data_IF_961320644040
#
_entry.id   IF_961320644040
#
_cell.length_a   1.000
_cell.length_b   1.000
_cell.length_c   1.000
_cell.angle_alpha   90.00
_cell.angle_beta   90.00
_cell.angle_gamma   90.00
#
_symmetry.space_group_name_H-M   'P 1'
#
loop_
_entity.id
_entity.type
_entity.pdbx_description
1 polymer ?
#
# COMPACT_ATOMS: atom_id res chain seq x y z
N UNK A 1 -16.71 10.17 -15.40
CA UNK A 1 -15.36 9.01 -14.42
C UNK A 1 -14.66 10.80 -14.27
N UNK A 2 -13.78 11.19 -15.13
CA UNK A 2 -12.86 12.00 -15.57
C UNK A 2 -12.98 13.12 -14.38
N UNK A 3 -14.02 13.76 -14.26
CA UNK A 3 -14.19 14.64 -13.21
C UNK A 3 -14.14 14.06 -11.91
N UNK A 4 -14.65 13.23 -11.58
CA UNK A 4 -14.47 12.93 -10.49
C UNK A 4 -12.60 12.35 -10.08
N UNK A 5 -11.76 11.79 -10.77
CA UNK A 5 -10.62 11.51 -10.84
C UNK A 5 -9.75 13.04 -10.42
N UNK A 6 -10.51 14.24 -11.58
CA UNK A 6 -9.80 15.32 -11.57
C UNK A 6 -10.43 16.01 -9.76
N UNK A 7 -11.36 15.69 -8.92
CA UNK A 7 -12.13 16.28 -8.07
C UNK A 7 -11.18 15.21 -7.19
N UNK A 8 -10.71 14.25 -7.14
CA UNK A 8 -10.08 13.57 -6.17
C UNK A 8 -8.91 13.50 -6.41
N UNK A 9 -7.84 13.99 -7.51
CA UNK A 9 -6.72 14.56 -7.77
C UNK A 9 -6.75 16.17 -7.14
N UNK A 10 -7.39 16.56 -7.34
CA UNK A 10 -7.72 18.24 -6.59
C UNK A 10 -7.99 18.24 -5.13
N UNK A 11 -8.46 17.10 -4.63
CA UNK A 11 -8.87 16.72 -3.30
C UNK A 11 -7.97 16.35 -2.22
N UNK A 12 -7.01 16.93 -1.50
CA UNK A 12 -5.66 16.58 -0.58
C UNK A 12 -6.10 15.96 0.34
N UNK A 13 -7.64 15.37 0.37
CA UNK A 13 -8.67 14.67 1.01
C UNK A 13 -7.98 12.98 1.11
N UNK A 14 -8.03 12.37 -0.09
CA UNK A 14 -7.52 11.15 0.73
C UNK A 14 -6.38 10.18 1.39
N UNK A 15 -5.62 11.56 1.77
CA UNK A 15 -4.56 11.34 3.05
C UNK A 15 -5.08 11.92 4.38
N UNK A 16 -6.15 12.20 4.25
CA UNK A 16 -6.63 12.81 5.35
C UNK A 16 -7.95 12.28 5.97
N UNK A 17 -8.48 11.45 5.29
CA UNK A 17 -9.64 10.48 6.00
C UNK A 17 -9.16 9.51 6.17
N UNK A 18 -8.26 8.69 6.30
CA UNK A 18 -7.54 6.99 6.69
C UNK A 18 -7.06 7.45 8.40
N UNK A 19 -6.18 8.59 8.28
CA UNK A 19 -5.41 8.93 9.79
C UNK A 19 -6.68 9.32 10.76
N UNK A 20 -7.05 10.21 10.50
CA UNK A 20 -8.09 10.97 11.38
C UNK A 20 -9.63 10.29 11.33
N UNK A 21 -9.91 9.52 10.56
CA UNK A 21 -10.54 8.20 10.56
C UNK A 21 -10.96 7.65 11.58
N UNK A 22 -9.19 6.81 11.69
CA UNK A 22 -8.77 5.62 12.50
C UNK A 22 -8.62 6.31 13.78
N UNK A 23 -8.70 7.33 14.24
CA UNK A 23 -8.33 7.92 15.34
C UNK A 23 -9.79 8.23 15.95
N UNK A 24 -10.22 8.97 15.12
CA UNK A 24 -11.16 9.06 15.69
C UNK A 24 -12.32 7.96 15.75
N UNK A 25 -12.12 6.69 15.52
CA UNK A 25 -13.00 5.27 15.89
C UNK A 25 -12.08 4.70 17.04
N UNK A 26 -10.66 4.85 16.84
CA UNK A 26 -10.17 4.37 17.76
C UNK A 26 -10.46 5.29 19.45
N UNK A 27 -10.77 6.61 19.49
CA UNK A 27 -11.27 7.53 20.34
C UNK A 27 -12.56 7.09 20.77
N UNK A 28 -13.07 6.73 19.73
CA UNK A 28 -14.58 6.13 20.03
C UNK A 28 -14.80 4.76 20.82
N UNK A 29 -13.77 3.75 20.49
CA UNK A 29 -13.30 2.23 20.77
C UNK A 29 -13.00 2.27 21.78
N UNK A 30 -12.39 3.39 22.27
CA UNK A 30 -11.64 3.16 24.06
C UNK A 30 -12.93 3.59 24.79
N UNK A 31 -13.83 4.65 24.54
CA UNK A 31 -14.91 4.56 25.43
C UNK A 31 -16.01 3.65 25.85
N UNK A 32 -15.82 2.29 24.43
CA UNK A 32 -16.53 0.92 24.65
C UNK A 32 -15.61 0.12 25.49
N UNK A 33 -16.07 -0.35 26.52
CA UNK A 33 -15.63 -1.52 27.33
C UNK A 33 -15.28 -2.43 26.22
N UNK A 34 -13.45 -2.86 26.17
CA UNK A 34 -12.96 -4.24 25.52
C UNK A 34 -14.14 -4.89 25.28
N UNK A 35 -13.80 -5.78 24.23
CA UNK A 35 -14.82 -7.14 24.18
C UNK A 35 -14.41 -7.88 24.84
N UNK A 36 -15.65 -8.92 25.95
CA UNK A 36 -14.99 -9.59 26.42
C UNK A 36 -14.21 -10.84 25.91
N UNK A 37 -13.26 -11.02 26.03
CA UNK A 37 -12.40 -11.84 25.54
C UNK A 37 -11.61 -13.19 26.09
N UNK A 38 -12.35 -13.14 27.55
CA UNK A 38 -12.20 -14.02 28.54
C UNK A 38 -12.24 -15.35 27.79
N UNK A 39 -12.81 -15.80 26.68
CA UNK A 39 -13.53 -17.18 26.02
C UNK A 39 -12.44 -17.81 24.60
N UNK A 40 -12.27 -16.81 24.16
CA UNK A 40 -11.30 -16.96 23.03
C UNK A 40 -9.89 -17.95 23.33
N UNK A 41 -10.39 -18.99 22.87
CA UNK A 41 -8.99 -19.83 23.30
C UNK A 41 -7.66 -19.54 22.10
N UNK A 42 -7.44 -18.41 21.46
CA UNK A 42 -6.46 -17.47 21.16
C UNK A 42 -5.36 -17.75 21.63
N UNK A 43 -4.31 -18.10 21.39
CA UNK A 43 -3.03 -18.18 22.28
C UNK A 43 -2.37 -16.63 22.14
N UNK A 44 -3.25 -16.04 21.45
CA UNK A 44 -3.24 -14.56 21.45
C UNK A 44 -3.64 -13.83 21.95
N UNK A 45 -3.72 -13.48 23.41
CA UNK A 45 -4.43 -12.70 24.61
C UNK A 45 -3.72 -11.25 24.34
N UNK A 46 -4.34 -10.36 23.24
CA UNK A 46 -4.23 -9.11 22.58
C UNK A 46 -4.94 -8.54 23.99
N UNK A 47 -3.19 -7.64 24.45
CA UNK A 47 -4.50 -6.37 25.58
C UNK A 47 -5.60 -5.46 25.23
N UNK A 48 -6.29 -5.24 25.68
CA UNK A 48 -7.67 -4.78 25.15
C UNK A 48 -7.56 -3.79 24.08
N UNK A 49 -6.50 -2.41 24.57
CA UNK A 49 -5.68 -1.45 23.43
C UNK A 49 -5.54 -2.52 22.09
N UNK A 50 -4.47 -3.81 22.46
CA UNK A 50 -4.11 -3.87 21.02
C UNK A 50 -5.24 -4.55 20.03
N UNK A 51 -6.25 -5.45 20.91
CA UNK A 51 -7.77 -5.77 20.18
C UNK A 51 -8.49 -4.97 19.29
N UNK A 52 -8.40 -3.35 20.27
CA UNK A 52 -8.96 -2.22 19.58
C UNK A 52 -8.16 -1.07 18.26
N UNK A 53 -6.93 -1.78 18.12
CA UNK A 53 -6.17 -0.98 17.30
C UNK A 53 -6.39 -2.41 15.88
N UNK A 54 -6.40 -3.16 16.23
CA UNK A 54 -6.39 -4.81 14.88
C UNK A 54 -7.83 -4.18 14.13
N UNK A 55 -8.95 -4.36 14.75
CA UNK A 55 -10.16 -4.00 14.90
C UNK A 55 -10.30 -2.54 14.26
N UNK A 56 -10.02 -1.45 14.02
CA UNK A 56 -9.81 -0.46 13.70
C UNK A 56 -9.33 -0.43 12.34
N UNK A 57 -8.32 -1.76 12.14
CA UNK A 57 -7.43 -1.53 10.68
C UNK A 57 -8.24 -2.53 10.22
N UNK A 58 -8.65 -3.62 10.26
CA UNK A 58 -9.54 -4.22 9.63
C UNK A 58 -10.68 -3.49 9.19
N UNK A 59 -11.58 -2.50 10.06
CA UNK A 59 -12.78 -1.77 9.59
C UNK A 59 -12.44 -0.62 8.62
N UNK A 60 -11.20 -0.12 8.59
CA UNK A 60 -10.79 0.65 7.41
C UNK A 60 -10.62 0.24 6.32
N UNK A 61 -9.71 -1.10 6.21
CA UNK A 61 -9.75 -2.19 5.28
C UNK A 61 -10.80 -2.10 4.40
N UNK A 62 -11.74 -3.06 4.81
CA UNK A 62 -12.94 -2.90 4.90
C UNK A 62 -13.42 -1.98 3.49
N UNK A 63 -13.19 -0.68 4.15
CA UNK A 63 -14.00 0.61 3.50
C UNK A 63 -13.05 1.14 2.52
N UNK A 64 -12.18 1.06 2.76
CA UNK A 64 -10.85 1.63 1.54
C UNK A 64 -10.47 0.46 0.41
N UNK A 65 -10.90 -0.60 0.37
CA UNK A 65 -10.92 -1.67 -0.57
C UNK A 65 -11.94 -1.33 -1.73
N UNK A 66 -12.91 -0.99 -1.95
CA UNK A 66 -13.71 -0.59 -2.58
C UNK A 66 -13.04 0.67 -3.58
N UNK A 67 -13.13 1.47 -3.15
CA UNK A 67 -12.63 3.38 -3.76
C UNK A 67 -11.36 2.39 -4.42
N UNK A 68 -9.98 2.09 -4.08
CA UNK A 68 -8.86 1.31 -4.43
C UNK A 68 -9.13 0.88 -5.60
N UNK A 69 -10.44 -0.36 -5.35
CA UNK A 69 -10.61 -1.14 -6.74
C UNK A 69 -11.37 -0.18 -7.99
N UNK A 70 -12.00 0.63 -7.67
CA UNK A 70 -12.24 1.63 -9.14
C UNK A 70 -11.03 2.10 -9.28
N UNK A 71 -10.47 3.04 -8.63
CA UNK A 71 -9.39 3.61 -8.79
C UNK A 71 -8.53 2.92 -9.92
N UNK A 72 -8.26 1.82 -9.59
CA UNK A 72 -6.89 0.89 -10.19
C UNK A 72 -7.47 0.77 -11.75
N UNK A 73 -9.08 -0.11 -11.93
CA UNK A 73 -9.70 -0.21 -12.78
C UNK A 73 -9.84 1.27 -13.94
N UNK A 74 -10.01 2.44 -13.24
CA UNK A 74 -10.31 3.75 -13.92
C UNK A 74 -8.49 4.33 -14.39
N UNK A 75 -7.64 3.57 -14.23
CA UNK A 75 -6.21 4.01 -14.36
C UNK A 75 -5.40 2.81 -14.84
N UNK A 76 -6.01 2.07 -15.44
CA UNK A 76 -5.28 0.73 -16.00
C UNK A 76 -5.07 1.08 -17.55
N UNK A 77 -3.97 0.97 -17.70
CA UNK A 77 -3.49 1.35 -19.20
C UNK A 77 -4.48 0.56 -20.40
N UNK A 78 -5.08 -0.42 -20.31
CA UNK A 78 -5.61 -0.96 -21.47
C UNK A 78 -6.95 -0.34 -21.62
N UNK A 79 -7.71 0.42 -21.17
CA UNK A 79 -8.58 1.65 -21.14
C UNK A 79 -8.60 2.39 -22.61
N UNK A 80 -9.03 2.58 -23.54
CA UNK A 80 -9.48 3.55 -24.76
C UNK A 80 -9.21 4.79 -24.05
N UNK A 81 -9.39 5.45 -23.00
CA UNK A 81 -9.81 6.73 -22.11
C UNK A 81 -8.15 6.50 -21.46
N UNK A 82 -7.59 5.86 -21.30
CA UNK A 82 -6.79 5.87 -20.45
C UNK A 82 -5.51 6.71 -20.81
N UNK A 83 -5.16 7.48 -21.99
CA UNK A 83 -4.42 8.27 -22.36
C UNK A 83 -4.92 9.54 -21.78
N UNK A 84 -6.09 9.98 -22.03
CA UNK A 84 -6.89 11.58 -21.40
C UNK A 84 -6.55 11.44 -19.91
N UNK A 85 -7.24 10.27 -19.20
CA UNK A 85 -6.79 9.93 -17.50
C UNK A 85 -5.29 10.09 -17.01
N UNK A 86 -4.32 9.65 -17.57
CA UNK A 86 -2.84 9.75 -16.83
C UNK A 86 -2.36 10.54 -16.49
N UNK A 87 -2.50 11.94 -16.97
CA UNK A 87 -2.24 12.94 -16.03
C UNK A 87 -2.84 13.17 -14.35
N UNK A 88 -4.02 12.95 -14.62
CA UNK A 88 -4.76 12.54 -12.93
C UNK A 88 -4.68 11.37 -12.22
N UNK A 89 -4.64 10.67 -13.30
CA UNK A 89 -4.08 9.29 -12.27
C UNK A 89 -2.37 9.34 -11.76
N UNK A 90 -1.53 9.74 -12.47
CA UNK A 90 -0.34 10.45 -12.27
C UNK A 90 -0.36 11.19 -10.56
N UNK A 91 -0.84 12.37 -10.55
CA UNK A 91 -1.24 13.25 -9.62
C UNK A 91 -1.64 11.99 -8.39
N UNK A 92 -2.92 11.40 -8.38
CA UNK A 92 -3.23 10.91 -7.26
C UNK A 92 -2.06 9.52 -6.85
N UNK A 93 -1.55 8.93 -8.21
CA UNK A 93 -0.17 8.17 -7.93
C UNK A 93 0.62 8.89 -6.55
N UNK A 94 1.21 10.14 -6.85
CA UNK A 94 2.00 11.23 -6.06
C UNK A 94 1.85 11.40 -4.96
N UNK A 95 -0.07 11.28 -4.53
CA UNK A 95 -0.44 11.55 -3.08
C UNK A 95 -0.20 10.21 -2.13
N UNK A 96 -0.91 9.00 -3.29
CA UNK A 96 -0.62 7.43 -2.33
C UNK A 96 0.48 6.84 -2.44
N UNK A 97 1.61 7.28 -2.55
CA UNK A 97 3.11 6.94 -2.29
C UNK A 97 3.12 7.69 -1.45
N UNK A 98 2.50 9.13 -0.83
CA UNK A 98 3.36 9.55 0.32
C UNK A 98 1.74 8.70 1.21
N UNK A 99 1.26 8.06 1.61
CA UNK A 99 0.23 8.30 2.12
C UNK A 99 0.90 7.22 3.28
N UNK A 100 0.50 7.63 4.99
CA UNK A 100 0.76 6.34 5.65
C UNK A 100 0.36 5.00 5.71
N UNK A 101 -1.07 4.78 4.88
CA UNK A 101 -1.70 3.67 5.08
C UNK A 101 -0.83 3.16 3.98
N UNK A 102 -0.55 1.69 4.48
CA UNK A 102 0.02 0.90 3.40
C UNK A 102 -0.86 0.44 2.22
N UNK A 103 -1.87 0.60 1.98
CA UNK A 103 -2.98 -0.34 1.32
C UNK A 103 -3.35 1.25 0.12
N UNK A 104 -2.82 2.40 0.49
CA UNK A 104 -2.99 3.59 -0.61
C UNK A 104 -1.19 3.74 -0.97
N UNK A 105 -0.62 3.56 -0.38
CA UNK A 105 0.81 3.19 -0.43
C UNK A 105 1.35 2.57 -1.52
N UNK A 106 0.91 0.86 -1.50
CA UNK A 106 0.95 0.40 -2.94
C UNK A 106 -0.39 0.63 -4.22
N UNK A 107 -1.11 1.09 -3.92
CA UNK A 107 -1.77 1.26 -4.97
C UNK A 107 -1.32 2.52 -6.04
N UNK A 108 -0.41 3.75 -5.14
CA UNK A 108 0.11 4.86 -5.42
C UNK A 108 1.09 4.17 -6.35
N UNK A 109 2.29 3.27 -5.55
CA UNK A 109 3.64 2.51 -6.59
C UNK A 109 2.66 2.02 -7.95
N UNK A 110 1.57 1.27 -7.66
CA UNK A 110 1.01 0.73 -9.29
C UNK A 110 0.36 1.62 -9.91
N UNK A 111 -0.56 2.99 -9.03
CA UNK A 111 -0.81 4.06 -10.17
C UNK A 111 0.71 4.74 -11.37
N UNK A 112 1.72 4.94 -10.32
CA UNK A 112 2.94 5.77 -10.47
C UNK A 112 3.55 4.51 -12.15
N UNK A 113 3.77 3.05 -11.63
CA UNK A 113 3.80 2.21 -12.88
C UNK A 113 3.35 2.48 -13.84
N UNK A 114 2.36 2.61 -13.92
CA UNK A 114 1.04 2.41 -15.42
C UNK A 114 1.51 4.00 -15.75
N UNK A 115 0.87 4.89 -15.37
CA UNK A 115 1.29 6.24 -15.57
C UNK A 115 3.15 6.80 -15.41
N UNK A 116 3.70 5.88 -15.78
CA UNK A 116 5.24 6.29 -15.91
C UNK A 116 5.24 7.41 -16.99
N UNK A 117 5.84 8.08 -16.99
CA UNK A 117 6.36 9.22 -18.26
C UNK A 117 7.54 8.25 -18.83
N UNK A 118 8.34 7.97 -18.61
CA UNK A 118 9.70 7.57 -18.71
C UNK A 118 10.28 6.02 -18.29
N UNK A 119 11.65 5.87 -18.87
CA UNK A 119 12.29 4.61 -17.60
C UNK A 119 12.32 4.44 -16.70
N UNK A 120 13.11 5.96 -16.31
CA UNK A 120 13.39 6.51 -14.71
C UNK A 120 12.35 6.61 -13.71
N UNK A 121 11.23 6.93 -14.32
CA UNK A 121 10.15 6.91 -13.32
C UNK A 121 9.51 5.69 -13.05
N UNK A 122 9.54 4.49 -14.10
CA UNK A 122 9.10 3.17 -14.39
C UNK A 122 9.84 2.61 -13.20
N UNK A 123 11.58 2.53 -13.47
CA UNK A 123 12.13 1.84 -12.09
C UNK A 123 12.06 2.35 -11.14
N UNK A 124 11.72 4.06 -10.85
CA UNK A 124 11.28 4.39 -9.25
C UNK A 124 10.40 3.67 -8.72
N UNK A 125 9.02 3.48 -9.59
CA UNK A 125 8.08 3.02 -9.07
C UNK A 125 8.41 1.12 -8.59
N UNK A 126 9.11 0.44 -9.48
CA UNK A 126 10.04 -0.86 -9.34
C UNK A 126 10.65 -0.89 -7.68
N UNK A 127 11.92 0.14 -7.50
CA UNK A 127 12.29 0.26 -6.68
C UNK A 127 11.75 0.45 -5.20
N UNK A 128 10.23 1.28 -5.37
CA UNK A 128 9.49 1.48 -4.11
C UNK A 128 9.11 0.48 -3.57
N UNK A 129 8.28 -0.01 -5.18
CA UNK A 129 7.53 -1.84 -4.86
C UNK A 129 8.13 -2.78 -3.91
N UNK A 130 9.35 -2.70 -4.54
CA UNK A 130 10.37 -4.20 -4.10
C UNK A 130 10.44 -3.41 -2.51
N UNK A 131 10.59 -2.48 -2.44
CA UNK A 131 10.87 -1.53 -0.51
C UNK A 131 9.85 -2.20 0.44
N UNK A 132 8.21 -1.53 -0.25
CA UNK A 132 7.40 -2.36 0.52
C UNK A 132 7.10 -3.84 0.85
N UNK A 133 7.70 -4.49 -0.56
CA UNK A 133 7.01 -5.67 -0.69
C UNK A 133 8.06 -6.68 0.22
N UNK A 134 9.51 -6.69 0.42
CA UNK A 134 10.52 -6.57 1.42
C UNK A 134 9.67 -6.47 2.75
N UNK A 135 9.41 -4.98 3.59
CA UNK A 135 9.35 -4.26 4.62
C UNK A 135 8.11 -5.52 5.01
N UNK A 136 7.29 -5.63 3.98
CA UNK A 136 5.61 -6.80 4.59
C UNK A 136 6.33 -8.25 4.17
N UNK A 137 7.01 -8.78 3.66
CA UNK A 137 7.53 -10.18 3.86
C UNK A 137 8.43 -10.38 5.71
N UNK A 138 9.05 -8.97 5.88
CA UNK A 138 9.82 -8.93 7.46
C UNK A 138 8.35 -8.69 8.11
N UNK A 139 7.63 -7.94 8.39
CA UNK A 139 6.17 -7.78 9.05
C UNK A 139 5.50 -9.05 8.97
N UNK A 140 5.19 -9.76 8.41
CA UNK A 140 4.65 -11.05 8.11
C UNK A 140 5.57 -12.17 8.52
N UNK A 141 6.66 -12.01 8.95
CA UNK A 141 7.68 -13.05 9.43
C UNK A 141 7.62 -12.50 10.80
N UNK A 142 7.85 -11.61 11.14
CA UNK A 142 8.16 -10.97 13.12
C UNK A 142 7.17 -11.13 13.49
N UNK A 143 5.37 -10.50 13.09
CA UNK A 143 4.64 -10.45 13.53
C UNK A 143 3.81 -11.64 14.17
N UNK A 144 4.65 -12.53 12.85
CA UNK A 144 3.72 -14.23 13.19
C UNK A 144 4.49 -14.99 14.54
N UNK A 145 5.45 -14.24 14.62
CA UNK A 145 6.31 -14.84 15.85
C UNK A 145 5.84 -14.34 17.64
N UNK A 146 5.18 -14.98 18.40
CA UNK A 146 4.35 -14.84 19.33
C UNK A 146 5.22 -13.71 20.53
N UNK A 147 7.04 -14.44 20.22
CA UNK A 147 7.18 -13.31 21.05
C UNK A 147 7.84 -11.91 21.02
N UNK A 148 7.25 -11.16 19.54
CA UNK A 148 7.90 -10.32 18.56
C UNK A 148 6.67 -9.76 18.69
N UNK A 149 5.04 -9.87 18.59
CA UNK A 149 3.94 -9.47 18.25
C UNK A 149 3.75 -7.93 19.49
N UNK A 150 4.88 -7.84 20.42
CA UNK A 150 4.56 -6.76 21.46
C UNK A 150 5.18 -5.52 21.13
N UNK A 151 6.54 -6.15 20.65
CA UNK A 151 7.59 -5.32 19.83
C UNK A 151 6.85 -4.42 18.81
N UNK A 152 5.84 -5.62 17.71
CA UNK A 152 5.59 -4.93 16.70
C UNK A 152 4.41 -3.94 17.00
N UNK A 153 3.71 -4.54 17.78
CA UNK A 153 2.74 -3.58 18.51
C UNK A 153 3.24 -2.06 18.98
N UNK A 154 4.10 -1.75 19.61
CA UNK A 154 5.00 -0.63 20.18
C UNK A 154 5.63 -0.08 18.95
N UNK A 155 5.97 -0.31 18.22
CA UNK A 155 6.63 -0.09 17.09
C UNK A 155 5.36 0.78 15.93
N UNK A 156 4.20 0.13 16.12
CA UNK A 156 3.27 0.40 15.53
C UNK A 156 2.50 2.08 16.08
N UNK A 157 2.38 2.16 17.40
CA UNK A 157 2.13 2.99 18.25
C UNK A 157 2.79 4.28 17.89
N UNK A 158 4.29 4.23 18.10
CA UNK A 158 5.15 5.04 17.67
C UNK A 158 5.27 5.66 15.90
N UNK A 159 4.78 5.23 15.20
CA UNK A 159 5.07 5.27 13.76
C UNK A 159 3.90 5.82 13.12
N UNK A 160 4.03 6.80 12.29
CA UNK A 160 3.39 7.79 12.04
C UNK A 160 2.34 7.18 10.61
N UNK A 161 2.79 5.81 10.75
CA UNK A 161 2.10 5.33 9.22
C UNK A 161 2.74 4.00 8.95
N UNK A 162 1.53 3.18 8.82
CA UNK A 162 1.71 1.38 8.76
C UNK A 162 3.40 1.06 7.98
N UNK A 163 3.99 1.78 7.11
CA UNK A 163 4.94 1.70 6.43
C UNK A 163 6.42 2.21 7.01
N UNK A 164 6.27 2.85 8.11
CA UNK A 164 7.23 3.59 9.05
C UNK A 164 7.13 3.05 10.49
N UNK A 165 6.10 1.52 10.24
CA UNK A 165 5.78 0.88 11.54
C UNK A 165 6.85 -0.34 10.89
N UNK A 166 6.20 -0.80 9.79
CA UNK A 166 7.39 -2.20 9.17
C UNK A 166 8.95 -1.53 9.08
N UNK A 167 9.43 -0.24 8.79
CA UNK A 167 10.62 -0.02 8.96
C UNK A 167 11.21 -0.10 10.17
N UNK A 168 10.18 0.23 11.32
CA UNK A 168 10.77 0.02 12.99
C UNK A 168 11.34 -1.32 13.21
N UNK A 169 10.27 -2.31 12.83
CA UNK A 169 9.91 -3.40 13.55
C UNK A 169 11.35 -4.21 12.61
N UNK A 170 11.94 -3.82 10.99
CA UNK A 170 13.12 -4.37 10.70
C UNK A 170 14.26 -3.56 11.13
N UNK A 171 14.32 -2.43 11.67
CA UNK A 171 15.63 -1.78 12.34
C UNK A 171 15.53 -2.70 13.83
N UNK A 172 13.96 -2.97 14.59
CA UNK A 172 14.51 -3.53 16.17
C UNK A 172 15.02 -5.13 15.78
N UNK A 173 14.43 -5.78 14.70
CA UNK A 173 15.03 -7.11 14.15
C UNK A 173 16.21 -6.74 13.94
N UNK A 174 17.60 -6.06 13.79
CA UNK A 174 18.47 -6.36 13.09
C UNK A 174 18.02 -6.72 11.39
N UNK A 175 17.41 -6.16 11.02
CA UNK A 175 16.83 -6.52 9.31
C UNK A 175 17.36 -5.12 8.95
N UNK A 176 17.84 -5.40 7.38
CA UNK A 176 17.62 -3.97 6.57
C UNK A 176 16.55 -3.60 6.54
N UNK A 177 16.36 -1.93 6.25
CA UNK A 177 15.25 -1.55 5.62
C UNK A 177 14.81 -1.73 4.39
N UNK A 178 16.03 -1.88 3.65
CA UNK A 178 16.02 -2.33 2.16
C UNK A 178 16.42 -3.44 1.81
N UNK A 179 16.00 -3.91 0.54
CA UNK A 179 15.99 -5.22 0.50
C UNK A 179 17.23 -5.81 -0.05
N UNK A 180 18.28 -6.81 0.08
CA UNK A 180 19.15 -7.22 -0.37
C UNK A 180 18.92 -7.40 -2.18
N UNK A 181 20.31 -6.96 -2.74
CA UNK A 181 20.48 -7.54 -4.00
C UNK A 181 19.53 -8.25 -5.07
N UNK A 182 20.27 -9.76 -3.95
CA UNK A 182 19.98 -10.64 -4.64
C UNK A 182 18.11 -11.31 -4.01
N UNK A 183 17.56 -10.74 -3.30
CA UNK A 183 16.35 -10.39 -2.86
C UNK A 183 15.34 -10.65 -3.48
N UNK A 184 14.26 -11.52 -4.13
CA UNK A 184 13.31 -11.69 -5.49
C UNK A 184 11.81 -12.15 -4.71
N UNK A 185 10.71 -11.77 -4.54
CA UNK A 185 9.57 -11.92 -4.51
C UNK A 185 9.07 -12.38 -5.99
N UNK A 186 8.69 -13.74 -5.83
CA UNK A 186 8.06 -14.40 -7.13
C UNK A 186 6.82 -13.97 -7.44
N UNK A 187 6.04 -13.38 -6.64
CA UNK A 187 4.64 -12.04 -7.09
C UNK A 187 4.76 -11.20 -7.93
N UNK A 188 5.95 -10.59 -7.37
CA UNK A 188 6.30 -9.41 -7.63
C UNK A 188 7.39 -9.32 -9.16
N UNK A 189 8.30 -10.55 -9.51
CA UNK A 189 8.44 -10.55 -10.65
C UNK A 189 7.24 -11.22 -11.96
N UNK A 190 6.28 -12.30 -11.33
CA UNK A 190 5.18 -12.21 -12.08
C UNK A 190 4.49 -11.20 -12.58
N UNK A 191 4.17 -9.99 -11.63
CA UNK A 191 3.94 -8.93 -11.99
C UNK A 191 4.84 -7.81 -13.22
N UNK A 192 6.10 -7.39 -12.71
CA UNK A 192 6.99 -7.02 -13.86
C UNK A 192 6.89 -7.99 -14.63
N UNK A 193 6.77 -9.09 -14.93
CA UNK A 193 6.91 -9.63 -16.47
C UNK A 193 5.61 -9.17 -17.02
N UNK A 194 4.57 -9.40 -16.77
CA UNK A 194 3.25 -8.94 -17.66
C UNK A 194 3.17 -7.45 -17.93
N UNK A 195 3.94 -6.58 -16.56
CA UNK A 195 3.20 -5.07 -16.86
C UNK A 195 4.55 -4.90 -17.65
N UNK A 196 5.68 -5.41 -18.13
CA UNK A 196 6.97 -4.93 -19.25
C UNK A 196 6.37 -5.14 -20.50
N UNK A 197 5.58 -6.14 -20.35
CA UNK A 197 4.97 -6.77 -21.85
C UNK A 197 3.64 -5.51 -22.17
N UNK A 198 3.53 -4.91 -21.18
CA UNK A 198 2.18 -3.99 -21.66
C UNK A 198 3.02 -2.96 -21.82
N UNK A 199 3.81 -2.18 -21.34
CA UNK A 199 4.55 -0.93 -21.04
C UNK A 199 5.54 -0.70 -22.09
N UNK A 200 6.35 -1.68 -23.34
CA UNK A 200 6.58 -1.48 -24.08
C UNK A 200 5.56 -1.62 -25.67
N UNK A 201 4.10 -1.86 -25.34
CA UNK A 201 3.22 -1.90 -25.92
C UNK A 201 2.26 -0.43 -26.17
N UNK A 202 2.57 0.36 -24.92
CA UNK A 202 2.14 1.80 -24.64
C UNK A 202 2.90 2.86 -24.74
N UNK A 203 3.97 2.55 -24.41
CA UNK A 203 5.46 3.95 -24.39
C UNK A 203 6.07 3.80 -25.85
N UNK A 204 6.02 2.63 -26.65
CA UNK A 204 6.62 2.75 -27.59
C UNK A 204 5.92 2.11 -29.07
N UNK A 205 4.98 2.47 -29.88
CA UNK A 205 4.21 1.81 -30.85
C UNK A 205 4.45 1.59 -31.96
N UNK A 206 5.76 2.18 -32.44
CA UNK A 206 6.30 2.29 -33.93
C UNK A 206 7.44 0.98 -33.71
N UNK A 207 7.08 0.32 -32.77
CA UNK A 207 8.30 -1.01 -33.11
C UNK A 207 8.03 -2.30 -33.06
N UNK A 208 7.00 -2.41 -34.20
CA UNK A 208 6.18 -3.48 -33.83
C UNK A 208 6.01 -3.82 -35.67
N UNK A 209 6.83 -2.79 -36.70
CA UNK A 209 7.12 -3.30 -37.89
C UNK A 209 8.19 -2.64 -38.60
N UNK A 210 9.39 -3.41 -38.48
CA UNK A 210 10.39 -3.53 -39.46
C UNK A 210 11.17 -4.95 -39.02
N UNK A 211 10.86 -6.04 -39.65
CA UNK A 211 11.40 -6.94 -39.82
C UNK A 211 10.71 -7.86 -41.44
N UNK A 212 11.45 -7.57 -42.45
CA UNK A 212 11.23 -8.42 -43.58
C UNK A 212 11.69 -9.67 -43.56
#
# INVERSE_FOLDING_TARGET
MTRVLQQMAQAGHFKTYETPLARRVREGLEKISPPPFENNPSPYRLSGDNARILQVRILMSFLSVPACRDLLHACQPDDATFAQRKPACRQIAAELTQSSSLLAHLVGIELQRWTARDAADYRQALALGREADWLMSLRGTYCADQTHIVACLDADKRATGELDASRAIARQSGQSVTPPSHWVDRRQQQRIRRDREKFHRHVNPAGTHADG
#
